data_IF_491106806042
#
_entry.id   IF_491106806042
#
_cell.length_a   1.000
_cell.length_b   1.000
_cell.length_c   1.000
_cell.angle_alpha   90.00
_cell.angle_beta   90.00
_cell.angle_gamma   90.00
#
_symmetry.space_group_name_H-M   'P 1'
#
loop_
_entity.id
_entity.type
_entity.pdbx_description
1 polymer ?
#
# COMPACT_ATOMS: atom_id res chain seq x y z
N UNK A 1 27.88 25.39 48.88
CA UNK A 1 27.20 24.61 49.85
C UNK A 1 25.90 24.43 49.05
N UNK A 2 25.98 23.44 48.92
CA UNK A 2 24.61 22.41 48.17
C UNK A 2 23.12 21.96 49.11
N UNK A 3 22.20 22.83 48.72
CA UNK A 3 20.53 22.19 49.72
C UNK A 3 20.37 21.43 48.99
N UNK A 4 20.18 20.44 49.09
CA UNK A 4 19.12 18.90 49.11
C UNK A 4 18.06 18.91 49.06
N UNK A 5 16.95 19.13 48.29
CA UNK A 5 15.26 18.91 48.20
C UNK A 5 15.18 17.50 48.41
N UNK A 6 14.74 16.81 49.68
CA UNK A 6 14.37 15.73 49.90
C UNK A 6 13.36 15.09 49.33
N UNK A 7 12.76 14.19 48.74
CA UNK A 7 11.89 13.90 47.83
C UNK A 7 10.58 13.12 48.65
N UNK A 8 9.86 13.84 48.57
CA UNK A 8 8.83 13.53 49.65
C UNK A 8 8.01 11.93 48.46
N UNK A 9 7.93 11.28 49.93
CA UNK A 9 6.81 9.53 49.65
C UNK A 9 5.72 9.68 48.49
N UNK A 10 5.99 9.10 47.31
CA UNK A 10 4.96 8.55 46.78
C UNK A 10 3.34 8.21 47.01
N UNK A 11 3.86 7.91 48.27
CA UNK A 11 2.25 7.46 49.10
C UNK A 11 1.23 8.32 49.20
N UNK A 12 1.68 9.56 49.08
CA UNK A 12 0.44 10.95 49.56
C UNK A 12 -0.60 11.45 48.47
N UNK A 13 0.45 11.11 47.16
CA UNK A 13 -0.31 11.49 45.95
C UNK A 13 -1.48 10.45 45.69
N UNK A 14 -1.30 9.32 45.58
CA UNK A 14 -2.20 8.03 45.48
C UNK A 14 -3.68 8.22 46.24
N UNK A 15 -3.88 8.82 47.50
CA UNK A 15 -5.03 8.81 48.62
C UNK A 15 -5.85 10.17 47.74
N UNK A 16 -5.66 10.97 47.43
CA UNK A 16 -6.55 12.37 46.22
C UNK A 16 -6.78 11.47 45.32
N UNK A 17 -6.89 10.35 44.44
CA UNK A 17 -7.28 10.16 43.04
C UNK A 17 -8.04 8.48 43.58
N UNK A 18 -8.41 8.90 44.84
CA UNK A 18 -9.28 7.32 45.06
C UNK A 18 -9.12 6.38 44.26
N UNK A 19 -7.71 5.79 44.12
CA UNK A 19 -6.73 4.20 43.92
C UNK A 19 -6.53 3.54 44.48
N UNK A 20 -7.44 3.50 45.50
CA UNK A 20 -7.44 2.39 46.39
C UNK A 20 -8.54 1.46 47.04
N UNK A 21 -9.34 1.05 45.81
CA UNK A 21 -10.04 0.23 46.42
C UNK A 21 -10.01 -1.07 44.77
N UNK A 22 -8.65 -1.05 44.28
CA UNK A 22 -9.19 -2.44 43.33
C UNK A 22 -8.70 -3.38 43.97
N UNK A 23 -7.93 -3.60 45.02
CA UNK A 23 -7.57 -4.81 45.45
C UNK A 23 -8.30 -5.84 46.76
N UNK A 24 -9.83 -5.17 46.61
CA UNK A 24 -10.45 -5.65 47.74
C UNK A 24 -11.94 -6.31 47.28
N UNK A 25 -12.17 -6.51 45.78
CA UNK A 25 -13.45 -7.65 45.14
C UNK A 25 -14.60 -7.36 45.67
N UNK A 26 -15.08 -5.95 45.63
CA UNK A 26 -16.41 -5.84 46.22
C UNK A 26 -17.12 -4.52 45.68
N UNK A 27 -17.19 -4.34 44.20
CA UNK A 27 -17.88 -3.62 43.28
C UNK A 27 -19.22 -3.53 43.95
N UNK A 28 -19.46 -2.35 44.70
CA UNK A 28 -21.23 -2.59 45.04
C UNK A 28 -21.30 -0.70 44.24
N UNK A 29 -22.34 -1.26 43.27
CA UNK A 29 -23.37 -0.58 42.08
C UNK A 29 -23.61 0.85 42.96
N UNK A 30 -23.46 1.52 42.41
CA UNK A 30 -23.52 3.12 42.47
C UNK A 30 -25.20 3.29 42.88
N UNK A 31 -25.43 4.15 44.10
CA UNK A 31 -26.34 4.48 44.82
C UNK A 31 -27.55 4.88 44.14
N UNK A 32 -28.87 4.96 43.23
CA UNK A 32 -29.81 6.11 42.97
C UNK A 32 -29.75 7.69 43.78
N UNK A 33 -29.37 8.18 43.43
CA UNK A 33 -29.61 9.91 44.00
C UNK A 33 -30.39 10.62 42.79
N UNK A 34 -31.31 11.03 43.47
CA UNK A 34 -32.38 11.47 43.48
C UNK A 34 -32.05 12.89 42.25
N UNK A 35 -32.89 13.57 41.84
CA UNK A 35 -33.39 15.05 41.15
C UNK A 35 -32.47 15.80 41.33
N UNK A 36 -31.22 16.78 40.24
CA UNK A 36 -31.36 17.98 40.09
C UNK A 36 -30.92 17.79 38.49
N UNK A 37 -31.92 17.97 37.96
CA UNK A 37 -31.83 18.69 36.42
C UNK A 37 -31.34 20.26 36.89
N UNK A 38 -30.32 20.57 36.76
CA UNK A 38 -29.88 21.97 36.06
C UNK A 38 -29.40 21.57 34.56
N UNK A 39 -30.72 22.39 33.74
CA UNK A 39 -30.77 22.27 32.16
C UNK A 39 -28.88 22.93 31.69
N UNK A 40 -28.14 22.21 30.56
CA UNK A 40 -27.56 22.24 30.25
C UNK A 40 -27.45 20.90 28.66
N UNK A 41 -28.18 21.87 28.39
CA UNK A 41 -28.42 21.53 26.62
C UNK A 41 -27.34 20.72 26.07
N UNK A 42 -27.80 19.23 25.70
CA UNK A 42 -26.64 18.32 25.12
C UNK A 42 -27.65 17.70 24.12
N UNK A 43 -28.83 18.53 23.48
CA UNK A 43 -29.89 18.01 22.52
C UNK A 43 -29.09 17.60 21.60
N UNK A 44 -27.61 17.69 21.08
CA UNK A 44 -26.95 17.31 19.50
C UNK A 44 -26.34 16.04 19.71
N UNK A 45 -26.94 15.47 18.71
CA UNK A 45 -26.87 13.57 18.43
C UNK A 45 -27.79 12.38 19.41
N UNK A 46 -28.52 12.59 19.30
CA UNK A 46 -29.41 11.53 18.95
C UNK A 46 -30.36 11.18 18.13
N UNK A 47 -29.54 11.68 16.84
CA UNK A 47 -29.83 10.74 16.01
C UNK A 47 -30.12 9.69 15.50
N UNK A 48 -31.39 8.65 15.67
CA UNK A 48 -31.17 6.94 15.68
C UNK A 48 -30.65 6.52 14.59
N UNK A 49 -29.37 6.00 15.32
CA UNK A 49 -28.47 4.72 14.40
C UNK A 49 -29.67 4.05 13.70
N UNK A 50 -29.41 4.55 12.43
CA UNK A 50 -29.93 3.69 11.25
C UNK A 50 -28.96 2.91 10.77
N UNK A 51 -28.92 1.08 11.00
CA UNK A 51 -28.48 0.24 10.29
C UNK A 51 -28.02 0.52 8.85
N UNK A 52 -28.89 1.24 8.17
CA UNK A 52 -28.74 1.18 6.27
C UNK A 52 -27.55 1.91 6.19
N UNK A 53 -27.58 3.37 7.16
CA UNK A 53 -26.36 4.31 7.23
C UNK A 53 -25.18 3.52 7.67
N UNK A 54 -25.09 3.05 8.50
CA UNK A 54 -24.20 2.20 8.86
C UNK A 54 -23.23 1.43 7.85
N UNK A 55 -24.19 0.23 7.08
CA UNK A 55 -23.95 -0.14 5.97
C UNK A 55 -23.34 0.30 4.90
N UNK A 56 -23.71 1.30 4.67
CA UNK A 56 -23.59 2.29 3.16
C UNK A 56 -22.45 2.94 3.44
N UNK A 57 -21.96 3.13 5.16
CA UNK A 57 -21.03 3.84 5.56
C UNK A 57 -19.09 3.00 5.20
N UNK A 58 -19.84 1.31 5.69
CA UNK A 58 -18.72 0.55 5.41
C UNK A 58 -18.26 0.27 3.96
N UNK A 59 -19.31 0.10 2.85
CA UNK A 59 -19.64 -0.36 1.64
C UNK A 59 -18.75 0.57 1.15
N UNK A 60 -18.89 2.10 1.32
CA UNK A 60 -17.73 3.57 0.81
C UNK A 60 -16.75 2.95 1.18
N UNK A 61 -16.45 3.37 2.24
CA UNK A 61 -14.67 2.92 2.88
C UNK A 61 -14.26 1.28 2.08
N UNK A 62 -14.53 0.63 1.92
CA UNK A 62 -14.35 -0.30 0.83
C UNK A 62 -14.11 -0.30 -0.09
N UNK A 63 -15.20 0.66 -0.99
CA UNK A 63 -14.72 1.02 -2.59
C UNK A 63 -13.75 2.05 -2.51
N UNK A 64 -13.72 2.46 -1.47
CA UNK A 64 -12.36 3.95 -1.05
C UNK A 64 -11.04 2.92 -1.15
N UNK A 65 -11.11 2.11 -0.53
CA UNK A 65 -9.69 1.02 -0.30
C UNK A 65 -9.24 0.42 -1.34
N UNK A 66 -10.48 0.01 -2.51
CA UNK A 66 -10.34 -0.85 -3.46
C UNK A 66 -10.24 -0.21 -4.27
N UNK A 67 -10.20 1.09 -4.54
CA UNK A 67 -10.13 2.15 -5.79
C UNK A 67 -8.78 2.84 -5.08
N UNK A 68 -7.88 2.98 -4.21
CA UNK A 68 -7.07 3.32 -3.92
C UNK A 68 -5.68 2.67 -3.75
N UNK A 69 -6.23 0.88 -3.86
CA UNK A 69 -5.22 0.07 -4.21
C UNK A 69 -5.14 -0.41 -5.78
N UNK A 70 -6.14 0.03 -6.56
CA UNK A 70 -5.75 -0.30 -7.80
C UNK A 70 -5.89 0.54 -8.13
N UNK A 71 -5.42 2.23 -7.67
CA UNK A 71 -4.67 3.40 -8.49
C UNK A 71 -2.94 2.91 -8.40
N UNK A 72 -2.74 2.74 -7.14
CA UNK A 72 -1.51 2.37 -6.67
C UNK A 72 -0.94 1.58 -7.42
N UNK A 73 -1.72 0.17 -7.43
CA UNK A 73 -1.08 -0.90 -8.70
C UNK A 73 -0.74 -0.88 -10.35
N UNK A 74 -2.10 0.66 -10.94
CA UNK A 74 -1.55 0.56 -12.33
C UNK A 74 -0.50 1.82 -12.26
N UNK A 75 -0.40 2.88 -11.08
CA UNK A 75 0.66 3.23 -11.21
C UNK A 75 2.64 2.34 -11.20
N UNK A 76 2.64 1.69 -10.20
CA UNK A 76 3.53 0.64 -10.02
C UNK A 76 3.78 0.18 -11.43
N UNK A 77 2.82 -0.38 -12.02
CA UNK A 77 2.86 -0.71 -13.83
C UNK A 77 3.14 -0.21 -14.31
N UNK A 78 2.46 1.35 -14.48
CA UNK A 78 2.81 2.44 -15.61
C UNK A 78 3.97 2.72 -15.92
N UNK A 79 4.38 3.15 -14.70
CA UNK A 79 6.01 4.17 -14.10
C UNK A 79 6.88 3.01 -14.02
N UNK A 80 7.25 1.14 -14.27
CA UNK A 80 8.33 1.01 -13.91
C UNK A 80 8.87 1.07 -15.27
N UNK A 81 10.42 0.92 -14.99
CA UNK A 81 11.35 1.60 -16.13
C UNK A 81 12.31 0.38 -15.41
N UNK A 82 12.96 0.37 -16.88
CA UNK A 82 14.26 -0.15 -16.89
C UNK A 82 15.26 0.27 -16.42
N UNK A 83 16.21 -0.21 -15.51
CA UNK A 83 17.21 0.29 -14.93
C UNK A 83 18.77 0.37 -15.83
N UNK A 84 19.65 0.65 -16.51
CA UNK A 84 20.51 0.27 -17.11
C UNK A 84 21.74 -0.99 -16.21
N UNK A 85 22.04 -0.37 -15.20
CA UNK A 85 22.27 -1.51 -14.38
C UNK A 85 21.42 -3.24 -13.94
N UNK A 86 20.27 -2.71 -13.94
CA UNK A 86 19.23 -4.44 -13.75
C UNK A 86 19.68 -5.25 -14.82
N UNK A 87 19.69 -6.52 -14.81
CA UNK A 87 19.54 -7.72 -15.77
C UNK A 87 18.23 -7.61 -16.66
N UNK A 88 18.08 -7.65 -17.58
CA UNK A 88 16.54 -7.84 -18.58
C UNK A 88 15.77 -8.65 -17.83
N UNK A 89 16.48 -9.73 -17.36
CA UNK A 89 15.19 -10.95 -16.79
C UNK A 89 15.01 -10.20 -15.58
N UNK A 90 15.42 -9.64 -14.51
CA UNK A 90 14.50 -8.83 -13.35
C UNK A 90 13.58 -8.35 -14.07
N UNK A 91 14.05 -6.81 -15.03
CA UNK A 91 13.23 -6.15 -15.68
C UNK A 91 11.86 -6.60 -16.38
N UNK A 92 11.77 -8.03 -17.08
CA UNK A 92 10.86 -8.77 -17.59
C UNK A 92 10.00 -9.61 -16.03
N UNK A 93 10.89 -9.88 -15.47
CA UNK A 93 10.06 -10.55 -14.23
C UNK A 93 9.19 -9.51 -13.11
N UNK A 94 10.08 -8.04 -13.27
CA UNK A 94 9.45 -7.17 -12.41
C UNK A 94 7.57 -6.52 -13.03
N UNK A 95 8.29 -6.53 -14.31
CA UNK A 95 6.60 -6.45 -15.24
C UNK A 95 5.47 -7.44 -15.19
N UNK A 96 5.68 -8.78 -15.01
CA UNK A 96 5.20 -9.60 -14.90
C UNK A 96 4.38 -10.20 -13.68
N UNK A 97 5.33 -9.52 -12.48
CA UNK A 97 4.46 -9.80 -11.26
C UNK A 97 3.73 -8.20 -11.26
N UNK A 98 3.76 -6.87 -11.45
CA UNK A 98 3.07 -6.09 -11.63
C UNK A 98 1.83 -6.57 -12.50
N UNK A 99 2.20 -7.06 -13.38
CA UNK A 99 0.61 -7.24 -14.26
C UNK A 99 0.19 -8.86 -13.68
N UNK A 100 0.73 -9.32 -13.03
CA UNK A 100 -0.19 -10.58 -11.95
C UNK A 100 -0.59 -9.32 -10.80
N UNK A 101 -0.56 -8.63 -9.85
CA UNK A 101 -1.03 -8.06 -8.83
C UNK A 101 -2.55 -7.10 -9.72
N UNK A 102 -2.34 -6.54 -10.75
CA UNK A 102 -3.20 -6.24 -11.54
C UNK A 102 -4.18 -7.14 -11.98
N UNK A 103 -4.16 -8.11 -12.39
CA UNK A 103 -4.23 -9.45 -12.64
C UNK A 103 -5.86 -9.95 -11.31
N UNK A 104 -5.03 -9.92 -10.23
CA UNK A 104 -5.73 -10.09 -8.66
C UNK A 104 -6.52 -9.25 -8.21
N UNK A 105 -6.16 -8.08 -8.57
CA UNK A 105 -7.05 -6.78 -8.81
C UNK A 105 -8.40 -6.91 -9.61
N UNK A 106 -8.72 -7.80 -10.44
CA UNK A 106 -9.48 -7.92 -11.23
C UNK A 106 -9.17 -6.76 -12.05
N UNK A 107 -8.09 -6.38 -12.51
CA UNK A 107 -7.72 -5.75 -13.74
C UNK A 107 -7.15 -6.59 -14.73
N UNK A 108 -7.94 -6.69 -16.03
CA UNK A 108 -6.95 -7.44 -17.11
C UNK A 108 -6.11 -6.82 -17.93
N UNK A 109 -5.05 -6.74 -17.72
CA UNK A 109 -3.83 -6.29 -18.64
C UNK A 109 -3.58 -7.39 -20.03
N UNK A 110 -3.81 -6.52 -20.89
CA UNK A 110 -3.88 -7.50 -22.47
C UNK A 110 -2.53 -8.13 -22.71
N UNK A 111 -2.12 -8.83 -22.82
CA UNK A 111 -1.00 -9.22 -23.27
C UNK A 111 -0.09 -8.19 -24.17
N UNK A 112 -0.97 -7.84 -25.14
CA UNK A 112 -0.60 -6.27 -26.02
C UNK A 112 0.13 -5.25 -24.48
N UNK A 113 -0.89 -4.67 -23.87
CA UNK A 113 -0.45 -4.16 -23.19
C UNK A 113 0.65 -4.35 -22.39
N UNK A 114 1.15 -5.24 -21.68
CA UNK A 114 2.24 -5.75 -21.17
C UNK A 114 3.60 -6.11 -22.03
N UNK A 115 3.55 -6.50 -23.04
CA UNK A 115 4.33 -6.11 -24.57
C UNK A 115 4.73 -4.68 -24.76
N UNK A 116 3.79 -3.50 -24.52
CA UNK A 116 3.87 -2.41 -24.70
C UNK A 116 4.64 -2.10 -23.91
N UNK A 117 4.67 -2.23 -22.51
CA UNK A 117 5.17 -1.95 -21.33
C UNK A 117 6.52 -2.43 -21.53
N UNK A 118 6.99 -3.92 -21.57
CA UNK A 118 8.02 -4.11 -21.68
C UNK A 118 9.22 -3.60 -22.49
N UNK A 119 8.38 -3.60 -23.12
CA UNK A 119 9.48 -2.60 -24.57
C UNK A 119 9.46 -0.60 -24.26
N UNK A 120 8.67 -0.04 -24.06
CA UNK A 120 7.87 1.40 -23.76
C UNK A 120 9.04 1.64 -22.33
N UNK A 121 9.28 0.47 -21.44
CA UNK A 121 9.64 1.02 -20.37
C UNK A 121 11.35 0.84 -20.14
N UNK A 122 12.02 0.33 -21.75
CA UNK A 122 13.16 0.35 -21.45
C UNK A 122 14.04 1.65 -21.56
N UNK A 123 15.16 1.51 -21.15
CA UNK A 123 16.07 2.28 -20.68
C UNK A 123 16.46 2.59 -22.38
N UNK A 124 16.93 4.20 -22.64
CA UNK A 124 17.02 4.80 -23.98
C UNK A 124 18.33 4.43 -24.53
N UNK A 125 19.09 3.54 -23.94
CA UNK A 125 20.33 3.08 -24.34
C UNK A 125 19.95 1.07 -25.04
N UNK A 126 18.90 0.91 -25.07
CA UNK A 126 18.01 -0.50 -25.85
C UNK A 126 16.96 0.09 -26.86
N UNK A 127 17.28 1.22 -27.13
CA UNK A 127 16.39 1.97 -28.49
C UNK A 127 16.47 1.18 -29.84
N UNK A 128 17.87 0.36 -30.20
CA UNK A 128 18.10 -0.49 -31.12
C UNK A 128 17.31 -1.42 -31.03
N UNK A 129 16.56 -2.03 -29.84
CA UNK A 129 15.88 -3.52 -29.86
C UNK A 129 14.58 -3.33 -29.73
N UNK A 130 14.55 -1.90 -29.09
CA UNK A 130 12.67 -1.28 -29.41
C UNK A 130 12.50 -1.30 -31.11
N UNK A 131 13.15 -0.86 -31.80
CA UNK A 131 12.90 -0.24 -33.25
C UNK A 131 13.03 -1.90 -34.28
N UNK A 132 14.31 -2.40 -33.48
CA UNK A 132 13.78 -4.33 -34.07
C UNK A 132 12.43 -4.76 -33.69
N UNK A 133 12.37 -4.74 -32.41
CA UNK A 133 10.78 -5.55 -32.05
C UNK A 133 9.89 -4.91 -32.31
N UNK A 134 9.60 -3.36 -32.40
CA UNK A 134 8.81 -2.53 -32.84
C UNK A 134 8.23 -2.68 -34.80
N UNK A 135 9.15 -2.30 -35.39
CA UNK A 135 9.17 -2.17 -36.72
C UNK A 135 8.46 -3.14 -37.42
N UNK A 136 8.46 -4.63 -37.41
CA UNK A 136 8.62 -5.76 -37.92
C UNK A 136 6.82 -5.91 -37.34
N UNK A 137 6.73 -6.02 -36.03
CA UNK A 137 5.31 -6.35 -36.03
C UNK A 137 3.90 -5.25 -35.70
N UNK A 138 2.90 -5.78 -36.41
CA UNK A 138 1.29 -5.21 -36.57
C UNK A 138 1.06 -5.39 -35.02
N UNK A 139 1.45 -6.42 -34.11
CA UNK A 139 0.85 -7.25 -33.19
C UNK A 139 2.25 -7.68 -32.24
N UNK A 140 2.41 -6.81 -31.15
CA UNK A 140 3.08 -6.84 -30.19
C UNK A 140 2.83 -8.50 -29.58
N UNK A 141 3.11 -9.82 -29.69
CA UNK A 141 3.03 -10.94 -28.77
C UNK A 141 4.08 -10.27 -27.26
N UNK A 142 3.23 -10.94 -26.53
CA UNK A 142 4.02 -11.16 -25.06
C UNK A 142 5.67 -11.94 -24.98
N UNK A 143 4.95 -13.29 -25.70
CA UNK A 143 6.37 -14.15 -25.83
C UNK A 143 7.28 -14.19 -26.91
N UNK A 144 6.92 -13.45 -27.85
CA UNK A 144 7.72 -12.95 -28.93
C UNK A 144 8.69 -11.44 -28.85
N UNK A 145 8.00 -11.20 -27.58
CA UNK A 145 8.53 -9.74 -27.03
C UNK A 145 9.31 -10.27 -25.97
N UNK A 146 9.55 -11.03 -24.98
CA UNK A 146 10.14 -11.87 -24.08
C UNK A 146 11.24 -12.59 -24.85
N UNK A 147 11.44 -12.91 -25.52
CA UNK A 147 12.16 -13.68 -26.56
C UNK A 147 13.33 -13.02 -27.12
N UNK A 148 12.91 -12.01 -27.80
CA UNK A 148 13.57 -11.04 -28.33
C UNK A 148 14.42 -10.12 -27.38
N UNK A 149 14.08 -9.78 -26.11
CA UNK A 149 14.69 -9.23 -24.97
C UNK A 149 15.56 -10.31 -24.67
N UNK A 150 15.45 -11.40 -24.06
CA UNK A 150 16.50 -12.18 -23.53
C UNK A 150 17.26 -12.41 -24.43
N UNK A 151 17.12 -12.61 -26.03
CA UNK A 151 18.12 -13.02 -27.21
C UNK A 151 19.46 -12.45 -27.08
N UNK A 152 18.68 -10.48 -27.00
CA UNK A 152 19.94 -9.36 -27.24
C UNK A 152 20.56 -10.00 -26.32
N UNK A 153 20.28 -9.75 -24.88
CA UNK A 153 20.75 -9.81 -23.77
C UNK A 153 22.08 -10.73 -24.24
N UNK A 154 21.38 -12.43 -24.47
CA UNK A 154 22.42 -13.10 -24.82
C UNK A 154 23.66 -12.88 -25.85
N UNK A 155 23.33 -12.22 -27.01
CA UNK A 155 24.04 -10.77 -27.99
C UNK A 155 25.32 -10.47 -27.49
N UNK A 156 24.92 -9.16 -26.50
CA UNK A 156 25.50 -8.42 -25.71
C UNK A 156 26.48 -9.15 -25.02
N UNK A 157 26.37 -10.26 -23.84
CA UNK A 157 27.40 -10.60 -23.32
C UNK A 157 28.50 -11.65 -24.10
N UNK A 158 27.91 -12.34 -24.99
CA UNK A 158 29.05 -13.17 -25.65
C UNK A 158 29.70 -12.20 -26.10
N UNK A 159 29.40 -10.89 -27.36
CA UNK A 159 30.69 -10.02 -27.68
C UNK A 159 31.58 -9.37 -26.85
N UNK A 160 31.41 -9.85 -25.63
CA UNK A 160 32.37 -8.87 -24.46
C UNK A 160 33.37 -9.87 -24.41
N UNK A 161 33.48 -11.23 -24.66
CA UNK A 161 34.56 -11.93 -24.01
C UNK A 161 35.23 -12.28 -25.57
N UNK A 162 35.31 -11.34 -26.46
CA UNK A 162 35.65 -11.48 -27.74
C UNK A 162 36.63 -10.53 -28.32
N UNK A 163 37.24 -9.94 -27.37
CA UNK A 163 37.91 -8.87 -27.97
C UNK A 163 39.43 -8.81 -27.47
N UNK A 164 40.49 -9.51 -28.88
CA UNK A 164 41.49 -9.65 -28.23
C UNK A 164 42.62 -8.45 -28.19
#
# INVERSE_FOLDING_TARGET
>A
MSTYCQPQSVSTQLSQIGTLDIIKGALTRPIKAKDKVIASQSDQYVKGFNPKDIAANWDSLSDLECATIKITLQEAFWNACHELKEAITLWIGRITIAANHLITAKQLPTDQQIADRLVGGLDNSWSSIRDTVVYPSVELSLDNTIGALEAHFVCLNGNKGTSD
#
